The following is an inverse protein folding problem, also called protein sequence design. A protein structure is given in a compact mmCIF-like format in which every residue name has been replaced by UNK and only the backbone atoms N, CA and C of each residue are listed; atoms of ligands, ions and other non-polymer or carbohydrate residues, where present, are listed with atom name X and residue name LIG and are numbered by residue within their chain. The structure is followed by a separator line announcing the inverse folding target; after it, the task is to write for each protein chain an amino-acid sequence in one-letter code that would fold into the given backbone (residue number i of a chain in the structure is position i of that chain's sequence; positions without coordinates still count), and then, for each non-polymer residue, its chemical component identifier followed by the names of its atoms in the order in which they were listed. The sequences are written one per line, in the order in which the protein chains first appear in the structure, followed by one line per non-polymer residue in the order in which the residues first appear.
data_IF_907871727497
#
_entry.id   IF_907871727497
#
_cell.length_a   1.000
_cell.length_b   1.000
_cell.length_c   1.000
_cell.angle_alpha   90.00
_cell.angle_beta   90.00
_cell.angle_gamma   90.00
#
_symmetry.space_group_name_H-M   'P 1'
#
loop_
_entity.id
_entity.type
_entity.pdbx_description
1 polymer ?
#
# COMPACT_ATOMS: atom_id res chain seq x y z
N UNK A 1 5.39 8.12 -37.05
CA UNK A 1 4.94 7.14 -36.67
C UNK A 1 5.73 5.62 -35.29
N UNK A 2 6.69 6.33 -34.98
CA UNK A 2 7.50 5.52 -33.85
C UNK A 2 7.11 6.19 -32.70
N UNK A 3 6.55 7.19 -32.60
CA UNK A 3 6.23 7.43 -31.02
C UNK A 3 5.21 7.19 -30.59
N UNK A 4 4.18 5.90 -31.13
CA UNK A 4 2.94 5.94 -30.69
C UNK A 4 3.16 3.98 -29.47
N UNK A 5 4.37 3.87 -29.52
CA UNK A 5 4.92 2.48 -29.47
C UNK A 5 5.73 2.59 -27.71
N UNK A 6 6.01 3.85 -27.69
CA UNK A 6 7.03 3.99 -26.27
C UNK A 6 5.98 4.18 -25.28
N UNK A 7 5.03 5.00 -25.52
CA UNK A 7 4.16 5.67 -24.65
C UNK A 7 3.35 4.40 -24.07
N UNK A 8 3.02 3.15 -24.67
CA UNK A 8 2.60 2.15 -24.17
C UNK A 8 2.86 1.30 -22.96
N UNK A 9 4.58 1.46 -23.04
CA UNK A 9 5.15 0.22 -22.11
C UNK A 9 5.35 1.18 -20.87
N UNK A 10 5.26 2.68 -20.76
CA UNK A 10 5.00 3.51 -19.28
C UNK A 10 3.98 3.15 -18.50
N UNK A 11 2.64 2.10 -18.98
CA UNK A 11 1.38 2.28 -18.03
C UNK A 11 1.06 1.16 -17.73
N UNK A 12 1.96 -0.02 -17.78
CA UNK A 12 1.41 -1.60 -17.22
C UNK A 12 1.92 -1.29 -15.86
N UNK A 13 2.16 -0.33 -14.66
CA UNK A 13 2.05 -0.43 -13.56
C UNK A 13 1.03 0.43 -12.76
N UNK A 14 0.31 0.10 -13.01
CA UNK A 14 -1.35 0.73 -13.18
C UNK A 14 -1.88 -0.03 -11.55
N UNK A 15 -1.38 -1.56 -10.97
CA UNK A 15 -1.92 -2.31 -10.32
C UNK A 15 -1.00 -1.83 -9.14
N UNK A 16 1.04 -1.76 -9.55
CA UNK A 16 1.30 -1.56 -8.76
C UNK A 16 1.89 -0.50 -7.89
N UNK A 17 1.33 0.81 -8.85
CA UNK A 17 1.04 1.75 -8.34
C UNK A 17 0.07 2.52 -7.19
N UNK A 18 -1.04 1.80 -7.45
CA UNK A 18 -2.19 1.89 -6.57
C UNK A 18 -2.63 0.93 -5.77
N UNK A 19 -1.73 -0.09 -5.42
CA UNK A 19 -1.27 -1.35 -4.07
C UNK A 19 -0.03 -0.77 -3.22
N UNK A 20 0.76 0.15 -3.73
CA UNK A 20 1.61 0.74 -3.21
C UNK A 20 0.96 1.68 -2.69
N UNK A 21 0.51 2.81 -3.06
CA UNK A 21 -0.25 3.82 -2.89
C UNK A 21 -1.50 3.07 -1.32
N UNK A 22 -2.73 2.04 -1.87
CA UNK A 22 -2.75 1.65 -0.72
C UNK A 22 -1.86 0.86 0.69
N UNK A 23 -1.30 0.76 0.44
CA UNK A 23 -0.07 0.34 1.19
C UNK A 23 0.28 1.12 1.57
N UNK A 24 0.93 2.12 1.56
CA UNK A 24 1.26 3.74 2.04
C UNK A 24 -0.10 4.11 2.93
N UNK A 25 -0.67 4.49 2.80
CA UNK A 25 -2.02 4.47 3.34
C UNK A 25 -2.47 4.20 4.76
N UNK A 26 -2.85 2.90 4.55
CA UNK A 26 -3.06 1.81 5.34
C UNK A 26 -2.20 1.84 6.47
N UNK A 27 -0.76 1.62 6.21
CA UNK A 27 0.13 1.20 6.84
C UNK A 27 0.15 -0.52 6.97
N UNK A 28 -0.52 -0.97 5.91
CA UNK A 28 -0.15 -2.44 5.62
C UNK A 28 0.67 -2.70 4.10
N UNK A 29 1.66 -3.26 4.67
CA UNK A 29 3.09 -3.78 3.99
C UNK A 29 2.33 -4.69 2.47
N UNK A 30 2.87 -4.40 1.49
CA UNK A 30 3.28 -5.32 0.59
C UNK A 30 4.06 -6.63 0.89
N UNK A 31 3.13 -7.60 -0.11
CA UNK A 31 4.61 -8.66 -0.10
C UNK A 31 5.64 -8.68 -0.98
N UNK A 32 6.65 -9.13 -0.71
CA UNK A 32 7.77 -8.83 -1.09
C UNK A 32 8.01 -10.23 -2.52
N UNK A 33 7.27 -11.34 -2.08
CA UNK A 33 7.51 -12.11 -3.68
C UNK A 33 6.40 -12.19 -4.66
N UNK A 34 5.79 -11.62 -4.76
CA UNK A 34 4.48 -10.79 -5.48
C UNK A 34 5.07 -10.09 -6.68
N UNK A 35 4.75 -10.33 -8.08
CA UNK A 35 4.84 -9.44 -9.56
C UNK A 35 3.57 -9.19 -9.62
N UNK A 36 2.91 -8.04 -10.04
CA UNK A 36 1.64 -8.26 -10.87
C UNK A 36 1.62 -7.29 -12.07
N UNK A 37 0.65 -7.55 -12.96
CA UNK A 37 0.98 -6.78 -14.47
C UNK A 37 -1.31 -6.83 -14.52
N UNK A 38 -1.48 -5.92 -15.23
CA UNK A 38 -2.70 -5.37 -15.52
C UNK A 38 -2.73 -4.20 -15.61
N UNK A 39 -4.00 -3.48 -16.13
CA UNK A 39 -4.12 -2.15 -15.73
C UNK A 39 -5.77 -1.94 -14.99
N UNK A 40 -5.51 -0.45 -14.32
CA UNK A 40 -7.03 -0.92 -13.87
C UNK A 40 -7.44 0.22 -14.29
N UNK A 41 -9.00 0.17 -14.18
CA UNK A 41 -10.15 1.24 -14.72
C UNK A 41 -10.49 1.78 -14.08
N UNK A 42 -11.12 2.95 -13.59
CA UNK A 42 -11.30 3.96 -12.74
C UNK A 42 -12.66 3.03 -11.62
N UNK A 43 -13.27 2.61 -12.45
CA UNK A 43 -14.33 1.24 -11.31
C UNK A 43 -13.27 0.21 -10.87
N UNK A 44 -12.03 0.04 -10.69
CA UNK A 44 -11.34 -1.26 -10.28
C UNK A 44 -11.58 -2.27 -11.33
N UNK A 45 -11.93 -2.54 -12.23
CA UNK A 45 -11.64 -3.56 -12.99
C UNK A 45 -10.22 -3.80 -13.27
N UNK A 46 -9.85 -5.01 -13.77
CA UNK A 46 -8.48 -5.29 -14.30
C UNK A 46 -8.41 -5.56 -15.79
N UNK A 47 -7.66 -4.68 -16.89
CA UNK A 47 -7.75 -5.23 -18.08
C UNK A 47 -6.27 -5.67 -18.55
N UNK A 48 -6.64 -6.79 -19.82
CA UNK A 48 -5.83 -7.70 -19.78
C UNK A 48 -4.65 -6.81 -20.73
N UNK A 49 -3.40 -6.91 -20.61
CA UNK A 49 -2.49 -6.61 -21.02
C UNK A 49 -1.77 -7.54 -22.15
N UNK A 50 -0.54 -7.04 -22.98
CA UNK A 50 -0.15 -7.85 -24.07
C UNK A 50 1.51 -8.19 -22.88
N UNK A 51 2.34 -9.28 -23.70
CA UNK A 51 3.19 -9.72 -23.28
C UNK A 51 3.47 -10.36 -21.95
N UNK A 52 2.83 -11.45 -21.46
CA UNK A 52 2.52 -12.08 -20.60
C UNK A 52 3.89 -12.62 -20.35
N UNK A 53 4.41 -13.26 -21.40
CA UNK A 53 5.67 -14.56 -21.33
C UNK A 53 6.63 -13.88 -20.74
N UNK A 54 6.74 -12.33 -21.76
CA UNK A 54 8.24 -11.49 -21.25
C UNK A 54 8.09 -11.20 -20.01
N UNK A 55 6.91 -11.03 -18.99
CA UNK A 55 7.03 -10.08 -17.77
C UNK A 55 6.98 -11.50 -16.93
N UNK A 56 6.27 -12.74 -17.23
CA UNK A 56 6.43 -13.83 -16.28
C UNK A 56 8.15 -13.94 -16.23
N UNK A 57 8.51 -14.03 -17.63
CA UNK A 57 10.05 -14.61 -17.56
C UNK A 57 11.17 -13.52 -16.31
N UNK A 58 10.42 -12.69 -16.67
CA UNK A 58 11.07 -11.42 -15.80
C UNK A 58 11.23 -11.48 -14.23
N UNK A 59 9.64 -11.95 -13.95
CA UNK A 59 9.31 -12.75 -12.68
C UNK A 59 9.96 -13.47 -12.01
N UNK A 60 10.08 -14.56 -13.06
CA UNK A 60 10.83 -15.53 -12.42
C UNK A 60 12.55 -15.24 -12.54
N UNK A 61 13.15 -14.38 -13.11
CA UNK A 61 14.52 -13.75 -12.94
C UNK A 61 14.43 -13.14 -11.63
N UNK A 62 13.80 -12.83 -11.22
CA UNK A 62 13.64 -12.12 -9.95
C UNK A 62 13.34 -12.68 -8.88
N UNK A 63 13.09 -13.70 -8.38
CA UNK A 63 12.74 -15.07 -7.75
C UNK A 63 11.76 -14.35 -7.18
N UNK A 64 10.54 -14.19 -8.02
CA UNK A 64 8.92 -13.56 -7.17
C UNK A 64 8.59 -15.58 -7.26
N UNK A 65 7.42 -15.42 -6.89
CA UNK A 65 6.81 -17.03 -6.10
C UNK A 65 5.67 -16.51 -6.68
N UNK A 66 4.88 -15.45 -6.78
CA UNK A 66 3.67 -15.50 -7.30
C UNK A 66 3.22 -14.06 -8.41
N UNK A 67 2.47 -14.11 -9.19
CA UNK A 67 2.27 -13.27 -10.47
C UNK A 67 0.68 -12.83 -10.18
N UNK A 68 -0.02 -11.86 -10.52
CA UNK A 68 -1.15 -11.41 -10.12
C UNK A 68 -1.16 -11.35 -11.99
N UNK A 69 -1.85 -11.86 -12.72
CA UNK A 69 -2.81 -11.48 -14.24
C UNK A 69 -3.99 -11.31 -14.12
N UNK A 70 -4.18 -10.38 -15.48
CA UNK A 70 -5.74 -10.58 -15.51
C UNK A 70 -6.53 -11.93 -15.29
N UNK A 71 -7.81 -11.76 -15.65
CA UNK A 71 -8.11 -12.99 -15.49
C UNK A 71 -8.54 -13.36 -16.67
N UNK A 72 -8.70 -12.36 -18.44
CA UNK A 72 -8.71 -12.11 -19.33
C UNK A 72 -7.45 -12.88 -20.08
N UNK A 73 -6.24 -12.78 -19.16
CA UNK A 73 -4.91 -13.28 -19.86
C UNK A 73 -4.88 -15.01 -19.18
N UNK A 74 -5.57 -15.53 -18.64
CA UNK A 74 -5.32 -17.14 -18.50
C UNK A 74 -5.29 -17.84 -20.16
N UNK A 75 -5.82 -18.05 -20.84
CA UNK A 75 -5.52 -18.13 -22.08
C UNK A 75 -3.81 -18.01 -22.66
N UNK A 76 -3.32 -16.85 -22.57
CA UNK A 76 -1.98 -16.68 -22.84
C UNK A 76 -0.88 -17.51 -21.87
N UNK A 77 -1.47 -18.33 -20.86
CA UNK A 77 -0.42 -18.82 -19.71
C UNK A 77 -0.04 -20.03 -21.16
N UNK A 78 -0.74 -20.34 -21.68
CA UNK A 78 -0.41 -21.22 -23.11
C UNK A 78 0.83 -21.17 -23.45
N UNK A 79 1.08 -20.13 -23.81
CA UNK A 79 2.37 -19.16 -24.50
C UNK A 79 3.68 -18.88 -23.22
N UNK A 80 3.40 -19.31 -21.99
CA UNK A 80 4.69 -19.52 -21.12
C UNK A 80 5.16 -20.16 -20.97
N UNK A 81 6.54 -20.47 -20.72
CA UNK A 81 7.40 -21.43 -20.66
C UNK A 81 7.50 -22.40 -19.56
N UNK A 82 7.33 -23.67 -19.45
CA UNK A 82 6.90 -24.64 -18.69
C UNK A 82 7.74 -24.71 -17.25
N UNK A 83 9.19 -24.15 -17.51
CA UNK A 83 9.90 -23.98 -16.18
C UNK A 83 9.41 -22.91 -15.92
N UNK A 84 8.93 -21.94 -16.09
CA UNK A 84 8.41 -20.74 -15.77
C UNK A 84 7.10 -21.09 -14.79
N UNK A 85 6.60 -21.81 -15.57
CA UNK A 85 4.92 -22.23 -15.02
C UNK A 85 4.93 -22.99 -13.42
N UNK A 86 6.04 -24.07 -13.82
CA UNK A 86 6.68 -24.75 -12.68
C UNK A 86 6.65 -24.00 -11.27
N UNK A 87 7.75 -23.00 -11.57
CA UNK A 87 8.22 -21.84 -10.49
C UNK A 87 7.67 -21.15 -9.94
N UNK A 88 6.62 -20.69 -11.03
CA UNK A 88 5.62 -19.31 -10.78
C UNK A 88 4.49 -19.99 -10.39
N UNK A 89 3.35 -19.19 -9.41
CA UNK A 89 2.24 -19.46 -9.20
C UNK A 89 1.47 -18.29 -9.70
N UNK A 90 0.15 -18.63 -10.53
CA UNK A 90 -0.51 -17.50 -11.22
C UNK A 90 -1.02 -17.54 -10.85
N UNK A 91 -1.82 -16.19 -10.47
CA UNK A 91 -3.15 -16.19 -10.11
C UNK A 91 -4.18 -14.57 -10.62
N UNK A 92 -5.27 -15.19 -11.23
CA UNK A 92 -6.03 -14.36 -11.85
C UNK A 92 -6.72 -13.52 -11.57
N UNK A 93 -7.21 -12.51 -11.27
CA UNK A 93 -7.65 -11.29 -11.25
C UNK A 93 -8.51 -10.69 -11.94
N UNK A 94 -9.87 -10.10 -11.44
CA UNK A 94 -10.94 -9.50 -12.38
C UNK A 94 -11.07 -7.93 -11.84
N UNK A 95 -10.63 -7.60 -10.66
CA UNK A 95 -10.59 -6.61 -10.14
C UNK A 95 -9.80 -6.08 -8.80
N UNK A 96 -9.37 -4.94 -8.35
CA UNK A 96 -8.43 -4.29 -7.21
C UNK A 96 -8.51 -4.85 -6.35
N UNK A 97 -9.91 -4.94 -5.65
CA UNK A 97 -10.13 -5.73 -4.42
C UNK A 97 -9.32 -7.21 -4.17
N UNK A 98 -9.35 -8.04 -5.55
CA UNK A 98 -8.87 -8.94 -5.23
C UNK A 98 -7.16 -9.13 -5.37
N UNK A 99 -6.86 -8.33 -5.70
CA UNK A 99 -5.31 -7.71 -6.28
C UNK A 99 -4.61 -7.16 -4.73
N UNK A 100 -5.60 -6.25 -4.18
CA UNK A 100 -5.15 -6.08 -3.06
C UNK A 100 -5.23 -7.11 -1.67
N UNK A 101 -6.13 -7.93 -1.66
CA UNK A 101 -6.22 -9.09 -1.02
C UNK A 101 -4.85 -10.05 -1.15
N UNK A 102 -4.66 -9.98 -2.39
CA UNK A 102 -3.61 -11.02 -2.46
C UNK A 102 -2.09 -10.28 -2.60
N UNK A 103 -1.92 -9.22 -2.25
CA UNK A 103 -0.44 -8.53 -2.79
C UNK A 103 -0.46 -8.18 -1.28
N UNK A 104 -1.29 -7.68 -0.61
CA UNK A 104 -1.03 -7.05 0.85
C UNK A 104 -1.40 -8.28 1.90
N UNK A 105 -0.09 -8.03 2.48
CA UNK A 105 0.01 -8.79 4.18
C UNK A 105 -1.47 -8.64 4.85
N UNK A 106 -1.62 -9.44 5.39
CA UNK A 106 -2.94 -9.58 6.57
C UNK A 106 -2.49 -9.33 7.54
N UNK A 107 -3.16 -8.04 7.79
CA UNK A 107 -2.39 -7.51 9.15
C UNK A 107 -2.51 -8.28 10.57
N UNK A 108 -1.26 -8.59 10.67
CA UNK A 108 -0.98 -8.98 12.04
C UNK A 108 -2.06 -8.73 13.37
N UNK A 109 -3.31 -9.18 13.51
CA UNK A 109 -4.61 -8.95 14.63
C UNK A 109 -3.20 -8.26 15.60
N UNK A 110 -3.64 -6.66 16.05
CA UNK A 110 -2.81 -5.69 16.56
C UNK A 110 -3.01 -6.50 18.09
N UNK A 111 -2.26 -7.25 18.83
CA UNK A 111 -2.11 -7.48 20.08
C UNK A 111 -3.13 -5.98 20.62
N UNK A 112 -3.88 -5.98 21.21
CA UNK A 112 -4.71 -4.87 21.54
C UNK A 112 -3.84 -4.70 22.88
N UNK A 113 -2.72 -3.58 23.00
CA UNK A 113 -1.96 -3.10 24.29
C UNK A 113 -3.17 -2.44 24.84
N UNK A 114 -4.19 -3.15 25.07
CA UNK A 114 -5.29 -2.52 26.75
C UNK A 114 -4.27 -2.44 27.87
N UNK A 115 -4.57 -1.23 28.75
CA UNK A 115 -3.84 -1.26 29.62
C UNK A 115 -2.56 0.10 29.61
N UNK A 116 -2.73 0.84 28.71
CA UNK A 116 -2.10 2.45 29.58
C UNK A 116 -2.68 2.42 30.74
N UNK A 117 -2.46 2.48 32.11
CA UNK A 117 -2.70 2.81 33.61
C UNK A 117 -3.10 4.25 33.75
N UNK A 118 -4.96 3.92 33.99
CA UNK A 118 -5.27 5.24 34.25
C UNK A 118 -4.54 5.83 35.39
N UNK A 119 -3.59 6.23 35.94
CA UNK A 119 -3.64 7.12 36.82
C UNK A 119 -3.76 7.86 38.00
N UNK A 120 -4.46 7.03 38.44
CA UNK A 120 -5.46 7.58 39.71
C UNK A 120 -5.04 9.23 40.08
N UNK A 121 -6.21 9.71 39.93
CA UNK A 121 -6.09 11.57 40.32
C UNK A 121 -5.98 10.93 42.35
N UNK A 122 -4.86 11.32 42.70
CA UNK A 122 -4.78 11.30 44.45
C UNK A 122 -5.47 13.05 44.54
N UNK A 123 -7.07 13.56 45.13
CA UNK A 123 -6.63 14.16 46.36
C UNK A 123 -6.08 14.54 46.85
N UNK A 124 -5.63 15.90 47.49
CA UNK A 124 -5.56 16.43 48.35
C UNK A 124 -4.41 17.63 48.09
N UNK A 125 -4.50 18.87 48.72
CA UNK A 125 -3.95 20.24 48.90
C UNK A 125 -4.55 21.32 48.28
N UNK A 126 -5.44 21.44 49.61
CA UNK A 126 -6.09 22.81 49.89
C UNK A 126 -4.86 23.84 50.77
N UNK A 127 -4.10 24.84 49.84
CA UNK A 127 -4.26 26.04 50.30
C UNK A 127 -3.47 27.45 49.76
N UNK A 128 -4.68 28.20 49.93
CA UNK A 128 -4.18 29.92 50.16
C UNK A 128 -3.08 30.44 48.54
N UNK A 129 -4.16 31.27 48.04
CA UNK A 129 -3.33 32.78 47.54
C UNK A 129 -3.25 33.66 48.82
N UNK A 130 -2.07 34.12 48.75
CA UNK A 130 -2.14 35.96 48.94
C UNK A 130 -2.04 36.49 48.00
N UNK A 131 -3.01 37.88 47.99
CA UNK A 131 -3.01 38.82 47.46
C UNK A 131 -1.87 39.77 47.31
N UNK A 132 -2.35 40.67 46.34
CA UNK A 132 -0.97 41.67 45.40
C UNK A 132 -0.85 42.73 47.04
N UNK A 133 0.06 43.36 46.72
CA UNK A 133 0.24 44.93 46.93
C UNK A 133 0.55 45.83 45.30
N UNK A 134 -0.26 46.32 45.09
CA UNK A 134 -0.55 47.78 44.52
C UNK A 134 0.62 48.72 44.91
N UNK A 135 0.36 49.96 43.66
CA UNK A 135 1.01 51.15 44.10
C UNK A 135 2.80 50.89 43.74
N UNK A 136 2.53 51.70 43.01
CA UNK A 136 2.79 53.77 42.53
C UNK A 136 3.46 54.07 40.96
N UNK A 137 2.94 54.75 40.53
CA UNK A 137 3.31 56.04 39.93
C UNK A 137 3.58 57.29 40.34
N UNK A 138 4.24 57.80 40.38
CA UNK A 138 4.62 58.50 39.00
C UNK A 138 5.65 59.68 38.85
N UNK A 139 5.84 60.48 37.29
CA UNK A 139 7.02 61.05 37.13
C UNK A 139 7.15 61.10 35.60
N UNK A 140 6.50 62.06 35.43
CA UNK A 140 7.18 63.11 34.64
C UNK A 140 8.41 63.35 34.53
N UNK A 141 8.10 64.15 33.02
CA UNK A 141 9.19 65.70 32.35
C UNK A 141 10.35 65.02 31.87
N UNK A 142 10.30 65.97 30.67
CA UNK A 142 11.18 66.59 29.76
C UNK A 142 11.30 65.81 27.98
#
# INVERSE_FOLDING_TARGET
ETASKDKKALWPASHALTTALVSCLSGVPVRGDVAMTGEITLHGNVLPIGGLREKSMAAYREGMKTVLIPKDNEPDLYDVDEEVKKNLTFLPMQNLSQVLAAALLKPKAAKSTAGRPRTKKSKAGESRIPAAPEKNQPGAVC
#
